data_IF_246825854857
#
_entry.id   IF_246825854857
#
_cell.length_a   1.000
_cell.length_b   1.000
_cell.length_c   1.000
_cell.angle_alpha   90.00
_cell.angle_beta   90.00
_cell.angle_gamma   90.00
#
_symmetry.space_group_name_H-M   'P 1'
#
loop_
_entity.id
_entity.type
_entity.pdbx_description
1 polymer ?
#
# COMPACT_ATOMS: atom_id res chain seq x y z
N UNK A 1 -1.75 6.44 14.97
CA UNK A 1 -3.15 7.33 15.42
C UNK A 1 -4.02 5.86 15.63
N UNK A 2 -3.76 5.40 14.15
CA UNK A 2 -4.61 4.38 13.87
C UNK A 2 -4.94 2.90 14.96
N UNK A 3 -4.06 2.96 15.94
CA UNK A 3 -4.05 1.61 16.77
C UNK A 3 -4.90 2.35 18.17
N UNK A 4 -5.27 3.17 18.50
CA UNK A 4 -6.09 3.86 19.42
C UNK A 4 -6.97 3.37 18.92
N UNK A 5 -7.61 4.23 17.81
CA UNK A 5 -8.60 4.20 17.06
C UNK A 5 -9.64 3.33 16.77
N UNK A 6 -8.74 2.25 16.18
CA UNK A 6 -9.14 0.45 15.72
C UNK A 6 -9.34 0.01 17.07
N UNK A 7 -8.08 0.04 18.13
CA UNK A 7 -8.54 -0.75 19.42
C UNK A 7 -9.62 -0.45 19.50
N UNK A 8 -10.16 1.33 20.02
CA UNK A 8 -11.79 1.01 20.78
C UNK A 8 -12.82 0.93 19.86
N UNK A 9 -13.05 1.03 18.74
CA UNK A 9 -13.92 0.97 17.72
C UNK A 9 -14.10 -0.99 18.22
N UNK A 10 -12.91 -2.06 18.16
CA UNK A 10 -13.32 -3.28 18.21
C UNK A 10 -13.37 -3.17 19.77
N UNK A 11 -13.12 -3.17 20.60
CA UNK A 11 -13.85 -2.67 22.17
C UNK A 11 -15.39 -2.68 22.20
N UNK A 12 -15.22 -1.31 21.44
CA UNK A 12 -17.20 -1.04 21.64
C UNK A 12 -17.63 -2.59 20.77
N UNK A 13 -17.06 -2.81 19.52
CA UNK A 13 -17.75 -3.96 18.57
C UNK A 13 -18.48 -4.74 19.54
N UNK A 14 -17.00 -5.52 20.38
CA UNK A 14 -17.19 -6.29 21.27
C UNK A 14 -17.74 -5.98 22.94
N UNK A 15 -18.35 -5.08 23.01
CA UNK A 15 -18.52 -4.75 24.17
C UNK A 15 -17.42 -5.10 25.56
N UNK A 16 -16.31 -5.38 24.86
CA UNK A 16 -15.46 -5.41 25.80
C UNK A 16 -14.88 -7.00 26.13
N UNK A 17 -15.53 -7.62 25.64
CA UNK A 17 -15.77 -9.14 25.78
C UNK A 17 -14.55 -9.75 25.01
N UNK A 18 -13.74 -10.59 25.46
CA UNK A 18 -12.65 -11.03 25.05
C UNK A 18 -12.77 -12.42 24.28
N UNK A 19 -13.69 -13.12 24.71
CA UNK A 19 -14.14 -14.56 23.96
C UNK A 19 -15.07 -14.33 22.66
N UNK A 20 -15.56 -13.22 22.48
CA UNK A 20 -16.22 -12.77 21.35
C UNK A 20 -15.24 -12.68 20.58
N UNK A 21 -14.24 -11.21 20.91
CA UNK A 21 -13.59 -10.56 20.43
C UNK A 21 -12.67 -12.25 19.22
N UNK A 22 -11.92 -13.27 20.18
CA UNK A 22 -11.32 -14.01 19.93
C UNK A 22 -11.99 -15.11 18.49
N UNK A 23 -13.52 -15.25 18.99
CA UNK A 23 -14.56 -16.10 17.91
C UNK A 23 -14.65 -15.44 16.75
N UNK A 24 -14.72 -14.05 16.76
CA UNK A 24 -14.52 -13.50 15.29
C UNK A 24 -13.73 -13.13 14.98
N UNK A 25 -12.35 -12.77 15.32
CA UNK A 25 -11.12 -12.73 14.43
C UNK A 25 -10.71 -14.09 14.13
N UNK A 26 -11.55 -15.51 14.35
CA UNK A 26 -10.87 -16.63 13.35
C UNK A 26 -11.20 -16.82 12.05
N UNK A 27 -12.35 -15.71 11.80
CA UNK A 27 -12.74 -15.11 10.16
C UNK A 27 -11.32 -14.87 9.83
N UNK A 28 -10.65 -15.52 8.47
CA UNK A 28 -9.77 -14.73 7.76
C UNK A 28 -10.55 -12.85 7.53
N UNK A 29 -11.59 -13.14 7.29
CA UNK A 29 -12.48 -11.86 6.85
C UNK A 29 -13.09 -11.15 8.21
N UNK A 30 -12.71 -11.38 9.15
CA UNK A 30 -12.48 -10.58 10.18
C UNK A 30 -12.38 -9.01 10.09
N UNK A 31 -13.03 -8.04 9.60
CA UNK A 31 -12.55 -6.37 9.57
C UNK A 31 -11.19 -5.94 10.96
N UNK A 32 -10.84 -6.79 11.72
CA UNK A 32 -9.89 -7.00 12.86
C UNK A 32 -8.63 -7.16 12.12
N UNK A 33 -8.41 -7.94 10.65
CA UNK A 33 -7.60 -8.41 9.92
C UNK A 33 -7.34 -6.81 9.11
N UNK A 34 -8.21 -6.13 8.34
CA UNK A 34 -8.27 -5.19 7.78
C UNK A 34 -7.43 -3.90 9.23
N UNK A 35 -7.84 -3.59 10.19
CA UNK A 35 -7.11 -3.19 11.23
C UNK A 35 -6.14 -2.74 11.61
N UNK A 36 -5.23 -4.71 11.20
CA UNK A 36 -4.38 -4.93 11.18
C UNK A 36 -3.19 -4.77 10.28
N UNK A 37 -3.55 -4.52 8.95
CA UNK A 37 -2.84 -3.93 7.62
C UNK A 37 -2.34 -2.61 8.12
N UNK A 38 -3.51 -1.90 8.19
CA UNK A 38 -3.58 -0.40 8.02
C UNK A 38 -2.41 -0.12 8.98
N UNK A 39 -2.61 -0.75 10.69
CA UNK A 39 -2.06 -0.45 12.19
C UNK A 39 -0.46 -0.67 10.98
N UNK A 40 -0.21 -2.14 10.74
CA UNK A 40 1.08 -2.39 10.46
C UNK A 40 2.14 -1.59 9.48
N UNK A 41 1.50 -0.97 8.22
CA UNK A 41 1.44 0.02 7.67
C UNK A 41 1.46 1.52 7.84
N UNK A 42 1.24 1.78 9.24
CA UNK A 42 1.52 3.49 9.72
C UNK A 42 2.92 3.30 10.59
N UNK A 43 3.43 1.91 10.98
CA UNK A 43 4.62 2.01 12.06
C UNK A 43 5.14 0.91 11.22
N UNK A 44 5.01 0.26 10.47
CA UNK A 44 6.41 0.53 9.32
C UNK A 44 6.89 1.41 8.22
N UNK A 45 5.83 2.40 8.02
CA UNK A 45 6.21 3.68 7.17
C UNK A 45 7.23 4.55 8.05
N UNK A 46 7.57 4.55 9.41
CA UNK A 46 8.04 5.18 10.38
C UNK A 46 9.23 4.71 10.49
N UNK A 47 9.49 3.31 10.40
CA UNK A 47 10.63 2.20 10.29
C UNK A 47 11.88 2.73 9.34
N UNK A 48 12.31 3.27 9.65
CA UNK A 48 13.28 3.29 8.48
C UNK A 48 14.10 2.08 7.73
N UNK A 49 14.32 0.90 8.42
CA UNK A 49 14.85 -0.41 8.14
C UNK A 49 13.81 -0.99 7.48
N UNK A 50 12.45 -1.01 7.62
CA UNK A 50 11.31 -1.30 7.36
C UNK A 50 10.10 -0.93 5.90
N UNK A 51 10.19 0.72 6.18
CA UNK A 51 9.51 1.36 5.82
C UNK A 51 9.23 0.52 4.08
N UNK A 52 10.21 -0.12 3.33
CA UNK A 52 9.80 -0.72 1.87
C UNK A 52 8.65 -1.59 2.41
N UNK A 53 8.74 -2.33 3.63
CA UNK A 53 7.23 -3.40 3.79
C UNK A 53 6.17 -2.99 3.82
N UNK A 54 6.13 -1.27 4.61
CA UNK A 54 4.83 -0.99 4.55
C UNK A 54 4.24 -0.48 3.48
N UNK A 55 4.39 -0.33 2.16
CA UNK A 55 4.12 -0.97 1.10
C UNK A 55 3.71 -1.75 0.15
N UNK A 56 3.76 -2.69 1.04
CA UNK A 56 3.94 -4.23 0.81
C UNK A 56 3.46 -5.23 1.83
N UNK A 57 2.81 -4.60 2.84
CA UNK A 57 1.61 -5.59 3.56
C UNK A 57 0.88 -6.11 3.16
N UNK A 58 -0.20 -5.78 2.38
CA UNK A 58 -1.44 -6.72 1.83
C UNK A 58 -1.45 -7.83 1.10
N UNK A 59 0.55 -7.81 0.48
CA UNK A 59 1.09 -9.06 -0.71
C UNK A 59 1.26 -10.06 0.94
N UNK A 60 1.97 -9.65 1.68
CA UNK A 60 2.13 -10.55 2.91
C UNK A 60 1.05 -10.97 4.26
N UNK A 61 0.17 -10.09 3.62
CA UNK A 61 -1.09 -10.02 5.01
C UNK A 61 -1.43 -11.49 5.19
N UNK A 62 -2.21 -12.11 4.14
CA UNK A 62 -2.75 -13.17 4.20
C UNK A 62 -1.79 -14.41 4.86
N UNK A 63 -0.16 -14.91 4.74
CA UNK A 63 0.21 -15.30 5.16
C UNK A 63 0.37 -15.80 6.66
N UNK A 64 0.57 -14.37 7.22
CA UNK A 64 0.74 -13.98 8.38
C UNK A 64 -0.71 -14.21 9.42
N UNK A 65 -1.89 -13.49 8.81
CA UNK A 65 -3.02 -13.94 9.47
C UNK A 65 -3.11 -15.22 9.57
N UNK A 66 -3.40 -16.43 8.51
CA UNK A 66 -3.64 -17.30 8.35
C UNK A 66 -2.60 -18.31 9.89
N UNK A 67 -1.30 -17.97 9.72
CA UNK A 67 -0.61 -18.15 10.77
C UNK A 67 -1.24 -18.12 12.59
N UNK A 68 -1.43 -16.60 12.31
CA UNK A 68 -1.89 -15.98 13.30
C UNK A 68 -2.91 -16.84 14.24
N UNK A 69 -3.93 -16.90 12.91
CA UNK A 69 -5.65 -17.86 13.15
C UNK A 69 -5.29 -19.10 13.83
N UNK A 70 -4.15 -19.61 12.96
CA UNK A 70 -3.85 -21.01 13.62
C UNK A 70 -3.40 -21.09 15.14
N UNK A 71 -2.12 -20.17 15.31
CA UNK A 71 -2.00 -19.93 16.87
C UNK A 71 -2.68 -19.41 17.97
N UNK A 72 -3.35 -18.71 17.43
CA UNK A 72 -5.10 -18.12 18.22
C UNK A 72 -5.43 -18.87 19.31
N UNK A 73 -5.48 -20.20 19.55
CA UNK A 73 -6.15 -21.25 20.29
C UNK A 73 -4.64 -21.59 21.40
N UNK A 74 -3.79 -21.67 20.84
CA UNK A 74 -2.44 -22.07 21.63
C UNK A 74 -1.82 -20.39 22.37
N UNK A 75 -2.14 -19.19 21.90
CA UNK A 75 -2.06 -18.34 22.49
C UNK A 75 -2.90 -18.01 23.74
N UNK A 76 -4.33 -18.31 23.31
CA UNK A 76 -5.11 -17.81 24.62
C UNK A 76 -5.29 -19.04 25.51
N UNK A 77 -4.78 -20.21 25.42
CA UNK A 77 -4.73 -21.36 26.53
C UNK A 77 -3.66 -21.62 27.59
N UNK A 78 -2.23 -21.12 26.49
CA UNK A 78 -1.00 -21.64 27.14
C UNK A 78 -0.01 -20.86 26.49
N UNK A 79 -0.23 -19.14 26.56
CA UNK A 79 0.99 -18.39 25.50
C UNK A 79 0.98 -16.91 26.00
N UNK A 80 1.96 -16.28 25.26
CA UNK A 80 1.73 -15.02 25.53
C UNK A 80 0.75 -14.02 25.70
N UNK A 81 -0.53 -14.15 25.39
CA UNK A 81 -1.54 -13.71 25.11
C UNK A 81 -2.46 -14.13 26.84
N UNK A 82 -2.74 -15.20 27.16
CA UNK A 82 -2.97 -15.88 28.87
C UNK A 82 -2.09 -15.51 29.61
N UNK A 83 -0.79 -14.40 29.87
CA UNK A 83 -0.31 -13.68 30.55
C UNK A 83 -0.66 -12.45 30.40
N UNK A 84 -1.28 -11.82 29.64
CA UNK A 84 -1.27 -10.57 29.06
C UNK A 84 -2.79 -10.39 28.70
N UNK A 85 -3.82 -11.14 29.29
CA UNK A 85 -5.44 -10.99 28.65
C UNK A 85 -5.82 -10.06 29.91
N UNK A 86 -5.53 -9.34 30.30
CA UNK A 86 -6.35 -8.88 31.60
C UNK A 86 -7.37 -7.84 31.06
N UNK A 87 -7.17 -7.08 29.70
CA UNK A 87 -8.67 -6.49 29.19
C UNK A 87 -8.18 -6.94 27.70
N UNK A 88 -9.62 -6.72 26.97
CA UNK A 88 -9.83 -6.75 25.40
C UNK A 88 -8.79 -5.29 24.72
N UNK A 89 -8.75 -4.05 24.78
CA UNK A 89 -7.90 -3.55 24.59
C UNK A 89 -6.23 -3.74 24.63
N UNK A 90 -5.91 -4.25 25.66
CA UNK A 90 -4.34 -5.21 25.77
C UNK A 90 -4.31 -6.37 24.77
N UNK A 91 -5.59 -7.45 24.91
CA UNK A 91 -5.48 -8.23 23.72
C UNK A 91 -5.48 -7.78 22.36
N UNK A 92 -5.83 -6.67 22.05
CA UNK A 92 -6.36 -6.36 20.48
C UNK A 92 -4.58 -5.69 20.29
N UNK A 93 -4.38 -4.96 21.45
CA UNK A 93 -2.81 -3.94 21.17
C UNK A 93 -1.79 -5.23 21.25
N UNK A 94 -1.75 -6.62 21.50
CA UNK A 94 -0.82 -7.51 21.34
C UNK A 94 -1.00 -8.07 20.24
N UNK A 95 -1.91 -8.54 19.55
CA UNK A 95 -2.15 -8.68 18.56
C UNK A 95 -1.67 -7.59 17.11
N UNK A 96 -2.20 -6.53 17.12
CA UNK A 96 -1.74 -5.66 16.37
C UNK A 96 -0.13 -6.08 16.38
N UNK A 97 0.82 -5.81 17.53
CA UNK A 97 1.74 -5.55 17.74
C UNK A 97 2.28 -7.29 17.09
N UNK A 98 1.66 -7.97 17.78
CA UNK A 98 2.22 -9.19 17.23
C UNK A 98 2.18 -9.38 14.99
N UNK A 99 1.01 -9.24 15.03
CA UNK A 99 0.87 -8.90 13.41
C UNK A 99 2.02 -8.18 12.86
N UNK A 100 2.70 -7.13 13.16
CA UNK A 100 3.86 -6.54 12.48
C UNK A 100 4.83 -7.07 12.59
N UNK A 101 4.96 -7.86 13.75
CA UNK A 101 6.45 -8.29 14.02
C UNK A 101 6.58 -9.84 13.16
N UNK A 102 5.20 -10.56 12.72
CA UNK A 102 5.44 -11.51 12.14
C UNK A 102 5.38 -11.06 10.61
N UNK A 103 5.59 -10.37 10.41
CA UNK A 103 5.20 -9.34 8.48
C UNK A 103 7.06 -9.08 8.90
N UNK A 104 7.62 -8.76 9.56
CA UNK A 104 9.10 -8.87 10.29
C UNK A 104 9.91 -10.34 9.72
N UNK A 105 9.68 -10.83 10.80
CA UNK A 105 9.85 -12.07 10.76
C UNK A 105 9.90 -12.81 9.47
N UNK A 106 8.98 -12.66 8.43
CA UNK A 106 8.93 -13.19 7.29
C UNK A 106 10.62 -13.03 6.71
N UNK A 107 11.05 -11.59 6.92
CA UNK A 107 12.58 -11.72 6.23
C UNK A 107 13.70 -11.86 7.31
N UNK A 108 13.18 -12.76 8.10
CA UNK A 108 14.17 -12.85 9.19
C UNK A 108 14.21 -14.54 9.49
N UNK A 109 15.65 -14.81 8.58
CA UNK A 109 16.27 -16.46 8.32
C UNK A 109 15.97 -17.33 9.27
N UNK A 110 16.34 -16.60 10.63
CA UNK A 110 16.08 -17.75 12.22
C UNK A 110 14.65 -17.93 12.37
N UNK A 111 13.41 -17.62 11.34
CA UNK A 111 11.97 -18.04 11.86
C UNK A 111 11.78 -18.74 10.79
N UNK A 112 10.65 -19.67 11.52
CA UNK A 112 10.28 -20.92 10.83
C UNK A 112 9.77 -20.47 9.14
N UNK A 113 8.96 -19.40 9.30
CA UNK A 113 8.23 -19.12 7.82
C UNK A 113 8.75 -17.48 7.11
N UNK A 114 10.02 -17.45 7.60
CA UNK A 114 11.30 -16.94 6.46
C UNK A 114 10.83 -17.34 4.87
N UNK A 115 10.73 -16.17 4.22
CA UNK A 115 10.93 -16.05 2.61
C UNK A 115 12.40 -16.08 2.88
N UNK A 116 12.86 -17.00 1.53
CA UNK A 116 14.72 -17.02 1.34
C UNK A 116 14.40 -15.59 0.46
N UNK A 117 15.50 -14.61 0.96
CA UNK A 117 16.21 -13.70 0.28
C UNK A 117 16.64 -13.90 -1.09
N UNK A 118 16.60 -14.83 -1.69
CA UNK A 118 16.45 -15.24 -3.28
C UNK A 118 14.97 -14.35 -3.49
N UNK A 119 13.55 -14.14 -3.09
CA UNK A 119 12.90 -13.56 -3.22
C UNK A 119 13.13 -12.14 -3.30
N UNK A 120 13.63 -11.68 -2.45
CA UNK A 120 14.08 -10.32 -2.29
C UNK A 120 15.12 -9.96 -3.46
N UNK A 121 16.09 -11.31 -4.12
CA UNK A 121 16.87 -10.52 -5.14
C UNK A 121 16.22 -10.24 -6.23
N UNK A 122 15.11 -11.26 -6.78
CA UNK A 122 14.43 -10.50 -7.30
C UNK A 122 13.19 -9.15 -7.61
N UNK A 123 13.18 -8.54 -6.62
CA UNK A 123 12.77 -7.57 -6.32
C UNK A 123 13.94 -6.40 -6.28
N UNK A 124 15.32 -6.68 -5.80
CA UNK A 124 15.98 -5.98 -5.93
C UNK A 124 16.79 -5.59 -7.27
N UNK A 125 16.84 -6.71 -8.72
CA UNK A 125 16.97 -7.23 -9.93
C UNK A 125 15.90 -6.07 -10.74
N UNK A 126 14.68 -5.75 -10.18
CA UNK A 126 13.72 -5.31 -10.46
C UNK A 126 14.16 -3.81 -10.37
N UNK A 127 14.78 -2.97 -11.37
CA UNK A 127 14.34 -1.50 -11.12
C UNK A 127 12.66 -1.44 -11.12
N UNK A 128 12.65 -0.31 -10.26
CA UNK A 128 10.89 -0.07 -10.18
C UNK A 128 10.12 0.03 -11.85
N UNK A 129 9.93 -1.21 -11.89
CA UNK A 129 8.70 -1.65 -12.78
C UNK A 129 7.64 -1.38 -11.90
N UNK A 130 6.82 -0.47 -12.12
CA UNK A 130 5.99 -0.34 -11.61
C UNK A 130 5.09 -1.59 -12.22
N UNK A 131 4.94 -2.06 -11.11
CA UNK A 131 3.82 -3.15 -11.25
C UNK A 131 2.33 -2.48 -11.89
N UNK A 132 2.20 -2.17 -12.71
CA UNK A 132 0.75 -1.91 -13.47
C UNK A 132 -0.13 -2.86 -12.61
N UNK A 133 -0.51 -2.80 -11.53
CA UNK A 133 -1.77 -3.64 -11.30
C UNK A 133 -2.29 -4.33 -12.49
N UNK A 134 -1.94 -5.77 -13.11
CA UNK A 134 -2.63 -5.88 -14.20
C UNK A 134 -4.09 -5.43 -14.86
N UNK A 135 -3.48 -4.66 -15.37
CA UNK A 135 -3.65 -4.17 -17.02
C UNK A 135 -3.93 -5.43 -17.61
N UNK A 136 -5.20 -6.01 -17.48
CA UNK A 136 -5.72 -7.02 -18.27
C UNK A 136 -4.85 -7.51 -19.42
N UNK A 137 -3.96 -8.24 -19.91
CA UNK A 137 -3.73 -8.22 -21.58
C UNK A 137 -4.51 -8.04 -22.40
N UNK A 138 -5.42 -8.71 -21.84
CA UNK A 138 -6.91 -7.62 -22.59
C UNK A 138 -7.29 -6.64 -22.99
N UNK A 139 -7.07 -6.08 -21.97
CA UNK A 139 -7.27 -4.36 -22.22
C UNK A 139 -5.97 -3.59 -23.14
N UNK A 140 -4.85 -4.21 -23.02
CA UNK A 140 -3.81 -3.74 -23.53
C UNK A 140 -3.99 -4.18 -25.39
N UNK A 141 -4.01 -5.49 -25.61
CA UNK A 141 -4.66 -5.91 -26.55
C UNK A 141 -5.77 -5.06 -27.51
N UNK A 142 -6.82 -4.59 -26.54
CA UNK A 142 -8.03 -3.94 -27.28
C UNK A 142 -7.29 -2.60 -27.41
N UNK A 143 -5.99 -1.82 -27.00
CA UNK A 143 -6.00 -0.20 -27.10
C UNK A 143 -5.02 -0.68 -28.39
N UNK A 144 -4.33 -1.77 -28.81
CA UNK A 144 -3.45 -1.52 -29.88
C UNK A 144 -4.87 -1.46 -31.18
N UNK A 145 -6.06 -1.85 -31.18
CA UNK A 145 -6.69 -2.09 -32.04
C UNK A 145 -7.55 -0.84 -32.33
N UNK A 146 -7.34 0.54 -31.67
CA UNK A 146 -8.02 1.71 -31.60
C UNK A 146 -6.81 2.48 -33.10
N UNK A 147 -7.58 3.10 -33.96
CA UNK A 147 -6.83 4.33 -34.99
C UNK A 147 -6.17 5.28 -34.28
N UNK A 148 -5.40 5.93 -34.78
CA UNK A 148 -5.07 6.92 -34.76
C UNK A 148 -5.47 8.31 -33.55
N UNK A 149 -6.47 8.51 -34.30
CA UNK A 149 -7.23 9.52 -33.69
C UNK A 149 -7.98 9.11 -31.88
N UNK A 150 -8.53 7.94 -32.32
CA UNK A 150 -8.96 7.33 -31.27
C UNK A 150 -8.11 7.45 -30.15
N UNK A 151 -6.68 6.26 -30.09
CA UNK A 151 -5.58 7.07 -29.24
C UNK A 151 -5.65 8.11 -28.94
N UNK A 152 -5.74 9.11 -29.30
CA UNK A 152 -5.15 10.12 -29.03
C UNK A 152 -6.51 10.76 -28.15
N UNK A 153 -7.60 10.86 -28.66
CA UNK A 153 -8.61 11.19 -27.81
C UNK A 153 -8.33 10.56 -26.64
N UNK A 154 -8.14 9.44 -26.26
CA UNK A 154 -7.88 8.45 -25.40
C UNK A 154 -7.03 9.04 -24.04
N UNK A 155 -5.71 8.92 -25.23
CA UNK A 155 -4.48 10.20 -24.10
C UNK A 155 -4.68 11.48 -23.77
N UNK A 156 -5.67 12.00 -24.96
CA UNK A 156 -5.57 13.57 -24.06
C UNK A 156 -6.25 13.55 -22.66
N UNK A 157 -7.43 12.16 -22.80
CA UNK A 157 -8.12 12.66 -21.76
C UNK A 157 -7.14 11.75 -20.16
N UNK A 158 -6.33 10.62 -20.29
CA UNK A 158 -5.24 10.56 -19.52
C UNK A 158 -4.46 11.42 -19.14
N UNK A 159 -4.25 12.61 -20.26
CA UNK A 159 -3.56 13.40 -19.71
C UNK A 159 -4.59 14.95 -19.13
N UNK A 160 -5.51 14.97 -19.14
CA UNK A 160 -6.23 15.89 -18.59
C UNK A 160 -6.45 15.33 -17.27
N UNK A 161 -6.93 14.10 -16.87
CA UNK A 161 -7.55 13.48 -15.69
C UNK A 161 -6.27 13.52 -14.44
N UNK A 162 -5.37 13.23 -15.09
CA UNK A 162 -3.75 13.32 -14.33
C UNK A 162 -3.46 15.14 -14.24
N UNK A 163 -3.83 16.08 -14.42
CA UNK A 163 -3.09 16.99 -14.98
C UNK A 163 -2.52 17.80 -13.39
N UNK A 164 -3.23 17.61 -12.56
CA UNK A 164 -2.70 17.37 -11.14
C UNK A 164 -2.17 16.85 -10.41
N UNK A 165 -1.87 15.51 -11.20
CA UNK A 165 -1.00 14.30 -10.69
C UNK A 165 0.71 14.90 -10.29
N UNK A 166 1.12 14.97 -9.51
CA UNK A 166 2.74 15.15 -8.75
C UNK A 166 3.37 14.01 -9.61
N UNK A 167 2.91 12.82 -10.06
CA UNK A 167 3.68 11.71 -10.22
C UNK A 167 3.75 11.40 -12.01
N UNK A 168 2.83 12.58 -12.71
CA UNK A 168 2.71 12.35 -13.89
C UNK A 168 2.74 13.79 -14.23
N UNK A 169 3.80 13.66 -15.02
CA UNK A 169 4.30 14.48 -16.10
C UNK A 169 4.63 14.61 -17.68
N UNK A 170 5.32 15.59 -18.51
CA UNK A 170 5.51 14.86 -19.55
C UNK A 170 6.53 13.68 -19.96
N UNK A 171 7.21 13.67 -19.15
CA UNK A 171 7.84 12.58 -19.64
C UNK A 171 7.19 11.05 -20.04
N UNK A 172 6.18 11.11 -18.31
CA UNK A 172 5.27 9.71 -18.65
C UNK A 172 4.31 9.76 -19.53
N UNK A 173 3.82 10.98 -20.05
CA UNK A 173 3.46 10.80 -21.79
C UNK A 173 3.72 10.73 -22.79
N UNK A 174 5.34 10.86 -22.56
CA UNK A 174 5.87 10.53 -23.97
C UNK A 174 6.21 8.71 -23.79
N UNK A 175 6.71 8.57 -22.80
CA UNK A 175 6.46 6.74 -22.34
C UNK A 175 5.53 6.56 -23.08
N UNK A 176 4.39 7.04 -22.83
CA UNK A 176 2.54 6.03 -22.76
C UNK A 176 2.42 6.79 -23.84
N UNK A 177 3.16 6.78 -25.31
CA UNK A 177 2.61 7.49 -26.76
C UNK A 177 3.88 6.41 -27.29
N UNK A 178 4.85 6.30 -26.86
CA UNK A 178 5.79 5.35 -27.24
C UNK A 178 5.09 3.49 -27.28
N UNK A 179 4.75 2.98 -26.18
CA UNK A 179 4.30 1.95 -25.79
C UNK A 179 3.70 1.84 -26.18
N UNK A 180 2.25 2.50 -26.96
CA UNK A 180 1.10 1.72 -27.61
C UNK A 180 1.07 2.47 -28.89
N UNK A 181 2.20 2.75 -29.59
CA UNK A 181 2.11 3.58 -31.02
C UNK A 181 1.38 4.90 -31.25
N UNK A 182 1.15 5.36 -30.44
CA UNK A 182 0.62 6.55 -30.59
C UNK A 182 1.53 8.00 -30.82
N UNK A 183 1.26 8.91 -31.73
CA UNK A 183 1.68 9.90 -32.22
C UNK A 183 2.46 11.15 -31.11
N UNK A 184 3.44 11.62 -30.89
CA UNK A 184 4.63 12.40 -29.69
C UNK A 184 3.24 12.94 -29.39
N UNK A 185 3.22 13.61 -27.78
CA UNK A 185 2.59 14.41 -26.98
C UNK A 185 2.61 15.80 -27.53
N UNK A 186 3.36 16.29 -28.11
CA UNK A 186 3.71 17.29 -28.69
C UNK A 186 2.88 17.68 -30.21
N UNK A 187 2.14 16.71 -30.55
CA UNK A 187 1.46 16.46 -31.55
C UNK A 187 0.00 16.67 -31.40
N UNK A 188 -0.41 17.26 -30.56
CA UNK A 188 -1.50 16.78 -29.65
C UNK A 188 -1.70 17.86 -28.64
N UNK A 189 -0.77 17.50 -28.08
CA UNK A 189 -1.09 18.63 -26.78
C UNK A 189 -0.58 20.11 -26.99
N UNK A 190 -0.59 21.26 -26.18
CA UNK A 190 0.08 22.54 -26.22
C UNK A 190 1.27 22.28 -24.91
N UNK A 191 2.38 22.19 -25.75
CA UNK A 191 3.40 22.16 -24.35
C UNK A 191 3.76 23.30 -23.81
N UNK A 192 3.28 24.82 -24.04
CA UNK A 192 3.50 25.81 -23.96
C UNK A 192 3.68 26.08 -22.12
N UNK A 193 2.59 25.03 -21.85
CA UNK A 193 1.77 25.18 -20.13
C UNK A 193 2.09 24.29 -18.97
N UNK A 194 3.36 23.70 -19.58
CA UNK A 194 3.73 22.41 -18.52
C UNK A 194 4.48 22.78 -17.78
N UNK A 195 5.10 23.68 -17.17
CA UNK A 195 5.50 24.27 -15.52
C UNK A 195 4.66 24.18 -14.96
N UNK A 196 4.14 23.29 -14.24
CA UNK A 196 3.25 23.19 -13.16
C UNK A 196 3.50 24.28 -12.23
N UNK A 197 4.48 24.69 -12.19
CA UNK A 197 4.94 25.49 -10.85
C UNK A 197 5.88 26.49 -11.01
N UNK A 198 6.14 27.59 -10.50
CA UNK A 198 7.06 28.55 -10.44
C UNK A 198 7.71 28.67 -8.43
N UNK A 199 8.76 28.55 -8.90
CA UNK A 199 9.62 29.07 -7.33
C UNK A 199 8.98 30.65 -7.02
N UNK A 200 8.62 31.03 -5.95
CA UNK A 200 8.41 32.75 -5.83
C UNK A 200 8.87 33.00 -4.39
N UNK A 201 9.35 33.95 -4.22
CA UNK A 201 9.81 34.60 -3.04
C UNK A 201 9.13 34.63 -2.31
N UNK A 202 8.70 33.76 -1.44
CA UNK A 202 7.94 33.76 0.22
C UNK A 202 8.32 35.81 0.68
N UNK A 203 7.10 36.24 1.45
CA UNK A 203 7.85 37.78 2.30
C UNK A 203 8.77 37.27 3.31
N UNK A 204 8.96 36.03 4.07
CA UNK A 204 9.88 35.81 4.72
C UNK A 204 11.55 35.75 4.19
N UNK A 205 11.52 35.89 2.66
CA UNK A 205 12.76 35.47 2.11
C UNK A 205 13.42 34.32 1.98
N UNK A 206 12.45 33.08 2.09
CA UNK A 206 12.33 32.18 1.56
C UNK A 206 11.61 31.92 0.33
N UNK A 207 11.72 31.03 -0.74
CA UNK A 207 11.07 30.12 -2.05
C UNK A 207 10.15 29.33 -1.24
N UNK A 208 8.55 29.78 -2.21
CA UNK A 208 7.74 28.56 -1.96
C UNK A 208 7.65 28.11 -3.35
N UNK A 209 6.69 27.30 -3.79
CA UNK A 209 6.43 26.89 -5.19
C UNK A 209 5.11 27.36 -5.49
N UNK A 210 5.05 27.76 -6.26
CA UNK A 210 3.48 28.53 -6.32
C UNK A 210 2.81 28.18 -7.81
N UNK A 211 1.50 27.60 -8.07
CA UNK A 211 1.04 26.67 -9.03
C UNK A 211 0.75 27.98 -10.15
N UNK A 212 1.14 27.74 -11.28
CA UNK A 212 1.10 28.47 -12.39
C UNK A 212 0.05 28.05 -13.28
N UNK A 213 -1.33 29.17 -13.29
CA UNK A 213 -2.26 28.65 -14.18
C UNK A 213 -2.68 29.14 -15.79
#
# INVERSE_FOLDING_TARGET
MSKQLYRDLLVKKHNGDIGLFILDIKDINSIFWGCCRDFSKEILRTSGAWRWLSFRVDDFAKIIEEEMINKLDKWVKKGSLAKKNNSLEHTITWLFDRHTNSLKNLFNRSYKLSLSPSFLSNLDDQEIIYTTDILDDSTLLEFLKFDKNEKIKILKKVWDDNLYDFDFNLHDMEDLCAKYGAPPPHSFLDTKNIEKYEAVQAENGHFQLVFTF
#
